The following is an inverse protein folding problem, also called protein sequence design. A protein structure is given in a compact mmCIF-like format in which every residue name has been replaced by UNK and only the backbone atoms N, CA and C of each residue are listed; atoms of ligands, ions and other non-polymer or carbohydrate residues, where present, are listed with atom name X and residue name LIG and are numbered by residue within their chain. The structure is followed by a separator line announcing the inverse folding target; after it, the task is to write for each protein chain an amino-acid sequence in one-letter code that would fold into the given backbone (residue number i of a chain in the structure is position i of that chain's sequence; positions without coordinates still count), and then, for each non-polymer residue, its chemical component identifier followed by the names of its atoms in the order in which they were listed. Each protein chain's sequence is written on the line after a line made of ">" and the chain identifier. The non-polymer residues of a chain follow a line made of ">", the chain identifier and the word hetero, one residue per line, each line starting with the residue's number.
data_IF_563477044533
#
_entry.id   IF_563477044533
#
_cell.length_a   1.000
_cell.length_b   1.000
_cell.length_c   1.000
_cell.angle_alpha   90.00
_cell.angle_beta   90.00
_cell.angle_gamma   90.00
#
_symmetry.space_group_name_H-M   'P 1'
#
loop_
_entity.id
_entity.type
_entity.pdbx_description
1 polymer ?
#
# COMPACT_ATOMS: atom_id res chain seq x y z
N UNK A 1 64.66 -62.75 -33.44
CA UNK A 1 63.98 -61.97 -32.38
C UNK A 1 63.93 -60.66 -32.41
N UNK A 2 62.66 -60.22 -32.45
CA UNK A 2 62.13 -59.11 -31.78
C UNK A 2 61.47 -58.63 -31.00
N UNK A 3 62.19 -58.09 -29.76
CA UNK A 3 61.58 -57.73 -28.70
C UNK A 3 60.55 -56.04 -28.45
N UNK A 4 59.44 -56.23 -28.62
CA UNK A 4 58.21 -55.36 -28.32
C UNK A 4 58.84 -54.80 -27.21
N UNK A 5 58.79 -53.04 -27.30
CA UNK A 5 58.91 -52.27 -26.08
C UNK A 5 57.53 -52.05 -25.60
N UNK A 6 57.54 -52.70 -24.57
CA UNK A 6 55.90 -52.44 -23.71
C UNK A 6 55.44 -50.73 -23.11
N UNK A 7 54.56 -51.08 -23.43
CA UNK A 7 53.66 -49.29 -23.42
C UNK A 7 53.14 -49.04 -21.89
N UNK A 8 54.35 -48.54 -21.15
CA UNK A 8 54.76 -48.25 -19.70
C UNK A 8 54.09 -46.42 -19.61
N UNK A 9 54.40 -45.74 -20.68
CA UNK A 9 53.88 -44.32 -20.63
C UNK A 9 51.97 -43.85 -20.59
N UNK A 10 51.20 -44.87 -21.60
CA UNK A 10 50.02 -44.87 -22.31
C UNK A 10 49.13 -45.11 -21.41
N UNK A 11 48.92 -46.41 -20.06
CA UNK A 11 48.54 -46.98 -19.16
C UNK A 11 48.42 -45.92 -17.64
N UNK A 12 49.96 -45.06 -17.55
CA UNK A 12 49.85 -44.05 -16.54
C UNK A 12 48.53 -42.89 -16.82
N UNK A 13 48.89 -42.43 -18.49
CA UNK A 13 47.87 -41.48 -19.01
C UNK A 13 46.53 -41.63 -18.58
N UNK A 14 46.22 -42.88 -19.07
CA UNK A 14 44.77 -42.86 -18.79
C UNK A 14 44.18 -43.22 -17.55
N UNK A 15 44.98 -43.76 -16.47
CA UNK A 15 44.72 -43.54 -15.06
C UNK A 15 45.01 -42.53 -14.51
N UNK A 16 45.83 -41.39 -14.70
CA UNK A 16 45.80 -40.01 -14.49
C UNK A 16 44.29 -39.45 -15.36
N UNK A 17 44.02 -39.80 -15.97
CA UNK A 17 43.04 -39.18 -17.48
C UNK A 17 41.88 -39.73 -16.54
N UNK A 18 41.27 -41.27 -16.12
CA UNK A 18 40.38 -41.92 -15.57
C UNK A 18 40.14 -40.96 -13.79
N UNK A 19 41.27 -40.88 -13.31
CA UNK A 19 41.22 -40.10 -12.03
C UNK A 19 40.93 -38.69 -12.39
N UNK A 20 41.80 -37.76 -12.64
CA UNK A 20 40.60 -36.65 -13.07
C UNK A 20 39.32 -36.18 -13.38
N UNK A 21 38.86 -37.32 -13.88
CA UNK A 21 37.03 -37.58 -14.57
C UNK A 21 36.66 -37.66 -13.84
N UNK A 22 37.01 -38.80 -12.18
CA UNK A 22 36.40 -39.46 -11.58
C UNK A 22 36.35 -38.16 -10.18
N UNK A 23 37.36 -37.36 -10.29
CA UNK A 23 38.04 -36.33 -8.91
C UNK A 23 36.91 -34.99 -9.29
N UNK A 24 36.49 -34.85 -11.24
CA UNK A 24 35.85 -33.32 -11.43
C UNK A 24 34.47 -33.84 -11.75
N UNK A 25 33.86 -35.31 -11.43
CA UNK A 25 31.96 -35.76 -11.28
C UNK A 25 32.22 -35.63 -10.03
N UNK A 26 33.21 -36.43 -8.97
CA UNK A 26 33.06 -36.03 -7.71
C UNK A 26 32.36 -34.48 -7.21
N UNK A 27 33.47 -33.74 -7.68
CA UNK A 27 33.59 -32.18 -7.43
C UNK A 27 32.18 -31.89 -7.48
N UNK A 28 31.15 -31.87 -9.03
CA UNK A 28 30.47 -31.05 -9.39
C UNK A 28 29.29 -31.75 -8.98
N UNK A 29 29.29 -33.42 -8.28
CA UNK A 29 27.94 -33.80 -7.66
C UNK A 29 27.89 -33.55 -6.09
N UNK A 30 29.14 -33.00 -5.38
CA UNK A 30 29.45 -32.19 -4.27
C UNK A 30 29.15 -31.18 -4.40
N UNK A 31 29.17 -30.31 -4.79
CA UNK A 31 28.75 -28.74 -5.23
C UNK A 31 26.90 -28.80 -5.53
N UNK A 32 26.36 -29.70 -6.23
CA UNK A 32 25.40 -29.59 -6.49
C UNK A 32 24.75 -30.12 -5.40
N UNK A 33 25.10 -30.98 -4.40
CA UNK A 33 24.30 -32.03 -3.12
C UNK A 33 24.35 -30.40 -2.33
N UNK A 34 25.36 -29.84 -2.26
CA UNK A 34 25.33 -28.73 -1.33
C UNK A 34 24.31 -27.52 -1.52
N UNK A 35 24.53 -27.35 -3.15
CA UNK A 35 23.30 -26.01 -3.40
C UNK A 35 21.91 -26.82 -3.64
N UNK A 36 21.96 -27.60 -3.33
CA UNK A 36 20.08 -28.59 -3.11
C UNK A 36 20.03 -28.32 -1.69
N UNK A 37 20.59 -28.76 -1.20
CA UNK A 37 20.78 -28.70 0.46
C UNK A 37 20.31 -27.02 1.14
N UNK A 38 20.93 -26.14 0.72
CA UNK A 38 20.69 -24.94 1.10
C UNK A 38 19.74 -24.58 0.36
N UNK A 39 19.49 -24.74 -0.70
CA UNK A 39 17.57 -24.59 -1.73
C UNK A 39 16.58 -25.58 -0.72
N UNK A 40 16.70 -26.55 -0.40
CA UNK A 40 15.36 -26.91 0.86
C UNK A 40 15.99 -26.72 1.58
N UNK A 41 16.39 -26.06 2.65
CA UNK A 41 16.91 -25.42 3.89
C UNK A 41 15.76 -23.80 3.82
N UNK A 42 16.30 -23.18 2.42
CA UNK A 42 15.57 -22.03 2.63
C UNK A 42 14.20 -21.96 2.01
N UNK A 43 14.02 -22.94 1.36
CA UNK A 43 12.30 -23.22 1.60
C UNK A 43 11.98 -23.61 2.49
N UNK A 44 12.20 -24.31 3.53
CA UNK A 44 11.72 -24.83 4.72
C UNK A 44 11.57 -23.84 5.54
N UNK A 45 12.58 -22.77 5.88
CA UNK A 45 12.58 -21.40 6.42
C UNK A 45 11.46 -20.38 5.58
N UNK A 46 11.64 -19.83 4.68
CA UNK A 46 10.58 -19.21 3.94
C UNK A 46 9.14 -20.13 3.93
N UNK A 47 8.86 -20.96 3.98
CA UNK A 47 7.59 -21.91 4.32
C UNK A 47 7.16 -21.60 6.03
N UNK A 48 7.81 -21.23 7.31
CA UNK A 48 8.25 -21.35 8.44
C UNK A 48 7.71 -19.68 8.58
N UNK A 49 8.69 -18.54 7.93
CA UNK A 49 8.69 -17.54 8.05
C UNK A 49 7.07 -17.19 7.15
N UNK A 50 6.43 -17.59 6.29
CA UNK A 50 5.27 -17.30 5.83
C UNK A 50 3.89 -17.95 7.04
N UNK A 51 4.09 -19.35 7.41
CA UNK A 51 3.14 -19.37 8.44
C UNK A 51 3.07 -18.38 9.80
N UNK A 52 4.10 -17.47 10.17
CA UNK A 52 4.49 -16.82 11.44
C UNK A 52 3.56 -15.65 10.84
N UNK A 53 3.84 -15.05 9.87
CA UNK A 53 3.58 -14.09 8.95
C UNK A 53 1.86 -14.45 9.08
N UNK A 54 1.05 -15.08 8.52
CA UNK A 54 -0.18 -15.62 9.33
C UNK A 54 -0.68 -15.75 10.74
N UNK A 55 0.04 -15.37 11.64
CA UNK A 55 -0.09 -16.21 12.84
C UNK A 55 -0.09 -14.55 13.09
N UNK A 56 0.84 -13.55 12.39
CA UNK A 56 0.56 -11.87 13.17
C UNK A 56 -0.22 -11.56 12.64
N UNK A 57 -0.93 -11.50 11.50
CA UNK A 57 -2.57 -11.09 10.81
C UNK A 57 -3.07 -11.81 11.96
N UNK A 58 -3.46 -12.79 12.47
CA UNK A 58 -4.21 -13.19 13.38
C UNK A 58 -4.21 -12.56 14.55
N UNK A 59 -3.08 -12.10 15.41
CA UNK A 59 -2.72 -10.98 16.65
C UNK A 59 -3.26 -9.65 15.76
N UNK A 60 -3.20 -9.30 15.20
CA UNK A 60 -3.36 -7.76 14.53
C UNK A 60 -4.78 -8.42 14.53
N UNK A 61 -5.34 -8.82 14.22
CA UNK A 61 -6.76 -9.10 14.22
C UNK A 61 -7.76 -8.97 16.00
N UNK A 62 -6.84 -9.85 17.08
CA UNK A 62 -7.20 -9.34 17.77
C UNK A 62 -7.05 -8.40 18.42
N UNK A 63 -5.84 -7.58 18.20
CA UNK A 63 -5.63 -6.06 18.97
C UNK A 63 -6.96 -4.77 18.51
N UNK A 64 -7.45 -5.11 16.93
CA UNK A 64 -8.37 -4.46 16.09
C UNK A 64 -9.89 -4.75 16.99
N UNK A 65 -10.19 -6.03 17.28
CA UNK A 65 -11.28 -6.30 17.70
C UNK A 65 -11.81 -5.90 18.92
N UNK A 66 -10.43 -5.93 19.93
CA UNK A 66 -10.44 -5.57 21.03
C UNK A 66 -10.86 -4.06 20.98
N UNK A 67 -10.37 -3.50 20.57
CA UNK A 67 -10.15 -1.65 20.39
C UNK A 67 -11.87 -1.44 19.97
N UNK A 68 -12.14 -2.72 19.22
CA UNK A 68 -14.45 -2.26 19.12
C UNK A 68 -14.97 -2.68 19.96
N UNK A 69 -14.37 -3.34 21.04
CA UNK A 69 -14.86 -3.81 22.51
C UNK A 69 -14.99 -2.43 23.70
N UNK A 70 -13.50 -1.72 23.13
CA UNK A 70 -13.23 -0.90 24.43
C UNK A 70 -13.58 0.68 24.49
N UNK A 71 -14.01 1.15 23.04
CA UNK A 71 -14.51 1.87 22.95
C UNK A 71 -15.17 2.36 21.38
N UNK A 72 -16.16 3.46 21.57
CA UNK A 72 -16.82 3.94 20.18
C UNK A 72 -16.16 4.58 19.55
N UNK A 73 -14.91 4.94 19.11
CA UNK A 73 -13.84 5.33 18.47
C UNK A 73 -13.19 4.63 17.57
N UNK A 74 -12.20 4.64 17.08
CA UNK A 74 -10.91 4.34 16.07
C UNK A 74 -9.83 5.28 16.15
N UNK A 75 -8.24 5.17 17.35
CA UNK A 75 -7.89 6.52 17.34
C UNK A 75 -6.31 5.92 17.16
N UNK A 76 -5.49 6.78 17.89
CA UNK A 76 -4.13 6.10 17.73
C UNK A 76 -3.56 5.71 19.38
N UNK A 77 -4.71 6.18 20.56
CA UNK A 77 -4.27 5.30 21.95
C UNK A 77 -4.42 4.21 22.16
N UNK A 78 -5.43 3.51 20.94
CA UNK A 78 -5.56 2.40 21.27
C UNK A 78 -4.44 1.12 20.58
N UNK A 79 -4.62 0.10 21.38
CA UNK A 79 -3.60 -0.98 21.32
C UNK A 79 -3.18 -1.59 20.27
N UNK A 80 -4.54 -1.55 19.06
CA UNK A 80 -3.69 -1.80 17.79
C UNK A 80 -3.02 -0.63 16.83
N UNK A 81 -2.64 0.65 17.48
CA UNK A 81 -2.19 1.57 16.70
C UNK A 81 -0.42 1.76 17.07
N UNK A 82 -0.13 0.96 17.79
CA UNK A 82 1.88 1.14 18.11
C UNK A 82 2.38 0.87 17.28
N UNK A 83 3.25 1.89 16.96
CA UNK A 83 4.49 2.05 16.47
C UNK A 83 5.23 0.60 16.05
N UNK A 84 5.90 0.41 14.72
CA UNK A 84 6.84 -1.08 15.09
C UNK A 84 7.10 -1.60 16.27
N UNK A 85 6.56 -2.81 16.26
CA UNK A 85 6.98 -2.92 17.63
C UNK A 85 7.94 -4.60 17.13
N UNK A 86 8.44 -5.20 17.95
CA UNK A 86 9.60 -6.30 17.45
C UNK A 86 8.92 -7.43 18.06
N UNK A 87 8.29 -8.66 17.72
CA UNK A 87 7.64 -10.16 18.69
C UNK A 87 9.07 -11.13 18.68
N UNK A 88 9.56 -11.93 19.61
CA UNK A 88 10.52 -12.79 19.34
C UNK A 88 9.62 -14.31 19.21
N UNK A 89 9.77 -14.93 18.12
CA UNK A 89 9.22 -16.34 17.70
C UNK A 89 10.54 -17.44 17.96
N UNK A 90 9.76 -18.38 18.11
CA UNK A 90 11.38 -19.37 18.38
C UNK A 90 12.85 -20.03 17.61
N UNK A 91 12.18 -19.50 16.52
CA UNK A 91 13.48 -19.19 15.02
C UNK A 91 13.66 -17.82 14.44
N UNK A 92 13.15 -17.02 14.79
CA UNK A 92 13.25 -15.71 14.24
C UNK A 92 12.23 -14.33 14.95
N UNK A 93 12.17 -13.50 14.13
CA UNK A 93 11.94 -12.03 14.55
C UNK A 93 10.71 -11.76 14.02
N UNK A 94 9.72 -11.19 14.63
CA UNK A 94 8.74 -10.66 13.90
C UNK A 94 8.63 -9.22 14.03
N UNK A 95 8.41 -8.25 12.94
CA UNK A 95 8.43 -6.56 13.25
C UNK A 95 7.40 -6.55 12.36
N UNK A 96 6.27 -5.34 12.26
CA UNK A 96 5.57 -4.68 12.01
C UNK A 96 4.26 -3.60 12.78
N UNK A 97 3.11 -3.41 12.35
CA UNK A 97 2.58 -2.13 12.52
C UNK A 97 1.53 -2.69 11.77
N UNK A 98 0.04 -1.79 12.72
CA UNK A 98 -0.84 -1.63 12.21
C UNK A 98 -1.27 -0.49 11.49
N UNK A 99 -2.09 0.15 10.48
CA UNK A 99 -2.41 1.52 10.47
C UNK A 99 -3.66 1.36 9.82
N UNK A 100 -4.43 2.57 9.95
CA UNK A 100 -5.87 2.62 9.49
C UNK A 100 -5.83 3.17 8.36
N UNK A 101 -6.40 2.48 7.01
CA UNK A 101 -6.66 2.68 5.72
C UNK A 101 -7.76 3.56 5.65
N UNK A 102 -8.09 4.30 6.52
CA UNK A 102 -9.52 4.98 6.37
C UNK A 102 -8.79 6.35 6.91
N UNK A 103 -7.28 7.01 7.28
CA UNK A 103 -6.76 7.97 6.98
C UNK A 103 -5.91 8.28 5.91
N UNK A 104 -7.07 8.32 4.76
CA UNK A 104 -6.54 8.75 3.51
C UNK A 104 -7.68 8.96 2.54
N UNK A 105 -7.64 9.96 1.17
CA UNK A 105 -8.59 10.05 0.33
C UNK A 105 -8.41 8.62 -0.59
N UNK A 106 -9.87 8.03 -0.18
CA UNK A 106 -10.08 6.59 -1.20
C UNK A 106 -10.55 7.31 -2.55
N UNK A 107 -9.34 6.64 -3.43
CA UNK A 107 -9.88 6.76 -4.77
C UNK A 107 -11.54 6.21 -5.50
N UNK A 108 -11.79 5.59 -4.67
CA UNK A 108 -12.50 4.78 -4.92
C UNK A 108 -14.21 5.41 -4.95
N UNK A 109 -14.18 6.71 -4.10
CA UNK A 109 -15.32 7.08 -4.14
C UNK A 109 -15.53 8.08 -5.38
N UNK A 110 -15.09 8.52 -5.96
CA UNK A 110 -15.12 8.99 -7.57
C UNK A 110 -16.16 8.14 -8.05
N UNK A 111 -16.38 6.90 -8.19
CA UNK A 111 -16.84 5.77 -8.72
C UNK A 111 -18.59 6.30 -7.97
N UNK A 112 -18.75 6.60 -7.06
CA UNK A 112 -19.91 7.04 -6.65
C UNK A 112 -20.33 8.40 -7.15
N UNK A 113 -19.77 8.98 -7.89
CA UNK A 113 -20.29 10.52 -8.34
C UNK A 113 -21.01 10.48 -9.61
N UNK A 114 -22.03 10.56 -9.56
CA UNK A 114 -23.05 10.83 -10.53
C UNK A 114 -23.05 11.80 -11.65
N UNK A 115 -23.03 11.41 -12.94
CA UNK A 115 -22.66 12.66 -13.96
C UNK A 115 -24.19 13.81 -13.75
N UNK A 116 -24.12 15.08 -13.42
CA UNK A 116 -25.31 15.69 -13.12
C UNK A 116 -25.98 16.37 -14.08
N UNK A 117 -26.39 15.86 -15.04
CA UNK A 117 -26.74 16.21 -16.61
C UNK A 117 -27.32 17.81 -16.20
N UNK A 118 -26.20 18.81 -17.01
CA UNK A 118 -26.41 20.51 -17.08
C UNK A 118 -26.06 21.27 -15.81
N UNK A 119 -24.82 20.60 -15.04
CA UNK A 119 -24.14 21.05 -14.35
C UNK A 119 -22.87 21.51 -15.00
N UNK A 120 -22.35 23.11 -14.82
CA UNK A 120 -21.15 23.49 -15.13
C UNK A 120 -20.22 23.16 -14.47
N UNK A 121 -21.02 22.79 -13.00
CA UNK A 121 -19.44 22.64 -11.82
C UNK A 121 -19.16 21.50 -11.87
N UNK A 122 -17.98 21.53 -11.15
CA UNK A 122 -17.00 20.22 -11.18
C UNK A 122 -17.50 19.47 -9.60
N UNK A 123 -17.97 18.50 -10.00
CA UNK A 123 -18.79 17.65 -8.49
C UNK A 123 -17.60 17.70 -7.08
N UNK A 124 -18.20 17.83 -6.31
CA UNK A 124 -17.44 18.31 -4.73
C UNK A 124 -16.49 17.58 -4.50
N UNK A 125 -16.33 15.46 -4.70
CA UNK A 125 -15.67 15.10 -4.42
C UNK A 125 -14.33 15.15 -5.47
N UNK A 126 -14.20 14.84 -6.63
CA UNK A 126 -13.68 15.54 -7.90
C UNK A 126 -12.86 16.48 -7.66
N UNK A 127 -13.56 17.94 -7.35
CA UNK A 127 -12.60 19.00 -7.00
C UNK A 127 -11.58 18.76 -5.96
N UNK A 128 -12.36 17.94 -4.51
CA UNK A 128 -11.37 17.99 -3.46
C UNK A 128 -10.21 17.05 -3.83
N UNK A 129 -10.42 15.71 -4.82
CA UNK A 129 -9.30 15.25 -5.59
C UNK A 129 -8.15 16.36 -7.05
N UNK A 130 -8.82 17.24 -7.25
CA UNK A 130 -7.93 17.85 -7.97
C UNK A 130 -7.32 18.94 -7.04
N UNK A 131 -7.68 19.27 -5.74
CA UNK A 131 -6.76 20.54 -5.04
C UNK A 131 -5.91 19.54 -4.21
N UNK A 132 -6.34 18.30 -3.75
CA UNK A 132 -5.26 17.11 -3.13
C UNK A 132 -4.17 17.00 -4.13
N UNK A 133 -4.43 16.73 -5.40
CA UNK A 133 -3.44 16.57 -6.65
C UNK A 133 -2.55 17.77 -6.81
N UNK A 134 -2.96 19.14 -6.76
CA UNK A 134 -2.33 20.51 -6.45
C UNK A 134 -1.48 20.67 -5.33
N UNK A 135 -2.18 20.26 -4.05
CA UNK A 135 -1.26 20.15 -2.95
C UNK A 135 0.00 19.31 -2.88
N UNK A 136 -0.06 18.01 -3.62
CA UNK A 136 0.54 17.20 -3.88
C UNK A 136 2.09 17.71 -5.02
N UNK A 137 1.95 18.95 -5.46
CA UNK A 137 2.50 19.45 -6.60
C UNK A 137 2.65 19.64 -7.71
N UNK A 138 1.01 18.79 -8.36
CA UNK A 138 0.91 18.70 -9.69
C UNK A 138 0.59 20.60 -10.18
N UNK A 139 0.59 20.79 -11.42
CA UNK A 139 0.62 22.13 -12.02
C UNK A 139 -0.85 21.80 -11.88
N UNK A 140 -1.94 23.26 -11.88
CA UNK A 140 -3.34 23.42 -12.07
C UNK A 140 -3.58 22.73 -13.35
N UNK A 141 -3.64 22.25 -14.53
CA UNK A 141 -4.07 21.84 -15.39
C UNK A 141 -3.25 20.77 -15.23
N UNK A 142 -2.09 19.91 -15.05
CA UNK A 142 -2.35 18.52 -14.83
C UNK A 142 -2.97 18.49 -13.72
N UNK A 143 -3.27 18.76 -12.54
CA UNK A 143 -4.55 18.56 -11.59
C UNK A 143 -5.79 18.13 -12.09
N UNK A 144 -5.92 19.12 -13.09
CA UNK A 144 -7.30 19.02 -13.76
C UNK A 144 -7.67 17.52 -14.59
N UNK A 145 -6.45 17.36 -15.42
CA UNK A 145 -6.99 16.22 -16.22
C UNK A 145 -6.53 14.96 -15.86
N UNK A 146 -5.37 15.13 -14.50
CA UNK A 146 -5.83 14.03 -13.62
C UNK A 146 -6.96 13.32 -13.14
N UNK A 147 -7.56 14.55 -12.50
CA UNK A 147 -8.69 14.50 -11.72
C UNK A 147 -9.56 13.62 -12.23
N UNK A 148 -10.40 14.34 -13.63
CA UNK A 148 -11.08 14.35 -14.33
C UNK A 148 -10.47 12.71 -15.04
N UNK A 149 -9.72 12.62 -15.30
CA UNK A 149 -8.93 10.92 -15.63
C UNK A 149 -9.09 10.17 -14.95
N UNK A 150 -8.93 10.52 -13.72
CA UNK A 150 -9.26 9.19 -12.75
C UNK A 150 -10.77 8.60 -12.73
N UNK A 151 -11.22 10.19 -12.52
CA UNK A 151 -13.21 9.80 -12.38
C UNK A 151 -13.59 8.84 -13.45
N UNK A 152 -13.22 9.08 -14.79
CA UNK A 152 -13.35 8.18 -15.53
C UNK A 152 -13.02 6.77 -15.19
N UNK A 153 -11.51 6.74 -15.41
CA UNK A 153 -11.06 5.26 -14.91
C UNK A 153 -11.67 4.30 -13.88
N UNK A 154 -12.26 5.09 -13.10
CA UNK A 154 -13.58 4.40 -11.64
C UNK A 154 -14.60 3.97 -12.11
N UNK A 155 -15.41 5.38 -13.08
CA UNK A 155 -16.54 4.82 -13.44
C UNK A 155 -17.40 4.10 -14.11
N UNK A 156 -18.41 3.30 -14.22
CA UNK A 156 -18.71 2.24 -14.65
C UNK A 156 -19.18 2.05 -16.12
N UNK A 157 -18.39 3.31 -16.84
CA UNK A 157 -18.83 3.16 -18.31
C UNK A 157 -17.65 3.37 -19.41
N UNK A 158 -17.76 3.44 -20.73
CA UNK A 158 -16.58 4.22 -21.29
C UNK A 158 -16.96 5.75 -21.72
N UNK A 159 -17.58 6.64 -21.32
CA UNK A 159 -18.45 7.41 -22.15
C UNK A 159 -17.60 9.05 -21.59
N UNK A 160 -16.80 9.43 -21.92
CA UNK A 160 -16.21 10.99 -21.63
C UNK A 160 -17.36 12.19 -21.18
N UNK A 161 -17.57 12.10 -20.28
CA UNK A 161 -18.26 13.05 -19.46
C UNK A 161 -17.96 14.18 -18.71
N UNK A 162 -16.42 14.49 -18.41
CA UNK A 162 -15.93 15.86 -17.50
C UNK A 162 -15.43 16.42 -19.13
N UNK A 163 -14.79 17.80 -18.58
CA UNK A 163 -14.05 18.37 -19.47
C UNK A 163 -12.83 17.98 -20.83
N UNK A 164 -12.09 17.15 -19.51
CA UNK A 164 -10.75 16.88 -19.56
C UNK A 164 -10.32 15.33 -19.83
N UNK A 165 -11.56 14.99 -18.90
CA UNK A 165 -11.79 13.09 -18.89
C UNK A 165 -11.38 12.41 -20.47
N UNK A 166 -10.72 11.11 -20.02
CA UNK A 166 -10.17 10.39 -20.49
C UNK A 166 -10.81 8.84 -20.62
N UNK A 167 -11.08 8.00 -22.09
CA UNK A 167 -11.31 6.51 -21.96
C UNK A 167 -10.48 5.63 -22.39
N UNK A 168 -11.19 4.10 -22.78
CA UNK A 168 -10.60 3.82 -23.56
C UNK A 168 -9.44 3.97 -24.81
N UNK A 169 -10.59 5.36 -25.68
CA UNK A 169 -9.47 5.78 -27.18
C UNK A 169 -7.66 5.63 -26.73
N UNK A 170 -7.99 7.07 -25.59
CA UNK A 170 -6.48 7.44 -25.14
C UNK A 170 -5.70 6.33 -24.37
N UNK A 171 -6.22 5.50 -23.66
CA UNK A 171 -5.54 3.95 -22.79
C UNK A 171 -5.13 3.14 -23.90
N UNK A 172 -5.20 3.04 -25.24
CA UNK A 172 -5.34 2.25 -26.58
C UNK A 172 -3.77 2.78 -27.04
N UNK A 173 -4.19 4.18 -26.89
CA UNK A 173 -3.23 4.41 -28.01
C UNK A 173 -1.13 4.46 -27.34
N UNK A 174 -1.59 3.57 -25.68
CA UNK A 174 -0.62 4.02 -24.68
C UNK A 174 0.38 2.39 -25.22
N UNK A 175 1.81 2.49 -24.83
CA UNK A 175 2.75 1.56 -25.01
C UNK A 175 2.90 0.81 -23.42
N UNK A 176 2.46 0.01 -22.85
CA UNK A 176 1.82 -0.73 -23.70
C UNK A 176 0.32 -0.73 -23.74
N UNK A 177 -0.51 -0.86 -24.73
CA UNK A 177 -1.91 -0.86 -24.45
C UNK A 177 -2.76 -1.07 -23.86
N UNK A 178 -3.58 -0.70 -22.80
CA UNK A 178 -4.70 -1.32 -21.79
C UNK A 178 -5.80 -0.58 -22.22
N UNK A 179 -7.24 -1.15 -21.29
CA UNK A 179 -9.09 -0.55 -21.44
C UNK A 179 -8.59 0.48 -19.84
N UNK A 180 -9.71 1.61 -20.00
CA UNK A 180 -9.94 2.01 -18.56
C UNK A 180 -10.14 0.96 -17.47
N UNK A 181 -10.24 1.38 -16.32
CA UNK A 181 -10.96 -0.55 -15.50
C UNK A 181 -12.11 -0.18 -15.48
N UNK A 182 -13.30 0.75 -15.34
CA UNK A 182 -14.28 0.85 -15.40
C UNK A 182 -14.71 0.33 -14.38
N UNK A 183 -14.39 0.58 -13.04
CA UNK A 183 -14.51 -0.23 -11.85
C UNK A 183 -13.20 0.66 -10.75
N UNK A 184 -14.05 -0.08 -9.42
CA UNK A 184 -13.12 0.11 -8.23
C UNK A 184 -11.13 -0.02 -8.61
N UNK A 185 -11.08 0.43 -8.45
CA UNK A 185 -9.35 0.40 -8.24
C UNK A 185 -9.24 -0.73 -6.93
N UNK A 186 -8.43 -1.77 -7.57
CA UNK A 186 -8.21 -2.64 -6.37
C UNK A 186 -6.43 -2.17 -5.39
N UNK A 187 -5.66 -1.46 -6.20
CA UNK A 187 -4.96 -1.01 -4.91
C UNK A 187 -4.39 0.81 -5.77
N UNK A 188 -3.62 1.46 -4.83
CA UNK A 188 -3.59 3.16 -5.01
C UNK A 188 -2.66 3.15 -6.35
N UNK A 189 -1.51 1.65 -6.52
CA UNK A 189 -0.45 1.79 -7.35
C UNK A 189 -1.20 1.85 -8.86
N UNK A 190 -2.61 1.43 -8.97
CA UNK A 190 -3.30 1.27 -10.34
C UNK A 190 -3.60 3.23 -10.91
N UNK A 191 -3.63 4.37 -10.00
CA UNK A 191 -3.79 5.67 -9.70
C UNK A 191 -2.40 6.07 -10.75
N UNK A 192 -1.66 5.07 -11.12
CA UNK A 192 0.20 5.37 -12.03
C UNK A 192 -0.40 5.18 -13.23
N UNK A 193 -1.50 4.30 -14.02
CA UNK A 193 -1.77 3.99 -15.03
C UNK A 193 -2.70 5.63 -15.73
N UNK A 194 -3.38 5.79 -14.78
CA UNK A 194 -4.41 6.84 -15.14
C UNK A 194 -3.61 7.93 -15.88
N UNK A 195 -4.13 8.40 -16.95
CA UNK A 195 -3.72 9.28 -17.88
C UNK A 195 -2.99 10.93 -17.19
N UNK A 196 -1.71 11.44 -17.56
CA UNK A 196 -0.94 12.16 -17.53
C UNK A 196 -0.26 12.23 -15.81
N UNK A 197 -0.62 10.83 -15.31
CA UNK A 197 0.20 10.52 -13.90
C UNK A 197 1.19 10.60 -14.09
N UNK A 198 2.40 11.26 -13.62
CA UNK A 198 3.73 11.16 -13.15
C UNK A 198 4.34 10.50 -12.04
N UNK A 199 5.32 9.40 -12.09
CA UNK A 199 5.86 8.87 -11.36
C UNK A 199 7.02 9.69 -10.11
N UNK A 200 6.99 10.99 -10.19
CA UNK A 200 6.97 11.95 -9.30
C UNK A 200 5.83 12.78 -8.79
N UNK A 201 4.66 12.69 -9.23
CA UNK A 201 3.81 13.16 -8.30
C UNK A 201 2.94 11.85 -7.61
N UNK A 202 3.02 10.63 -8.19
CA UNK A 202 2.58 9.65 -7.41
C UNK A 202 3.31 9.10 -6.34
N UNK A 203 4.50 9.53 -6.83
CA UNK A 203 5.38 9.10 -5.05
C UNK A 203 5.22 10.16 -3.82
N UNK A 204 4.94 11.44 -4.41
CA UNK A 204 4.60 12.18 -3.72
C UNK A 204 2.59 11.93 -2.81
N UNK A 205 1.93 11.48 -3.88
CA UNK A 205 0.33 11.23 -3.44
C UNK A 205 0.48 10.31 -2.76
N UNK A 206 1.44 8.96 -2.92
CA UNK A 206 0.86 7.95 -1.99
C UNK A 206 0.76 7.77 -1.35
N UNK A 207 1.24 8.80 0.08
CA UNK A 207 0.97 8.77 1.36
C UNK A 207 -0.40 9.18 2.13
N UNK A 208 -0.94 9.74 0.74
CA UNK A 208 -2.76 10.66 0.75
C UNK A 208 -3.74 10.06 0.40
N UNK A 209 -3.68 9.13 -0.38
CA UNK A 209 -5.12 8.01 -1.09
C UNK A 209 -4.46 6.80 -1.12
N UNK A 210 -5.72 6.23 -0.88
CA UNK A 210 -5.70 4.55 -0.87
C UNK A 210 -6.81 4.43 -2.07
N UNK A 211 -7.06 2.91 -2.06
CA UNK A 211 -8.05 2.28 -2.96
C UNK A 211 -8.50 1.28 -2.52
N UNK A 212 -10.01 1.46 -1.28
CA UNK A 212 -10.25 0.84 -0.31
C UNK A 212 -11.16 0.15 -1.23
N UNK A 213 -11.91 -1.35 -0.69
CA UNK A 213 -13.02 -1.93 -1.63
C UNK A 213 -14.16 -1.24 -1.43
N UNK A 214 -14.65 -0.03 -1.19
CA UNK A 214 -15.84 0.73 -1.12
C UNK A 214 -15.73 1.79 -1.93
N UNK A 215 -16.87 2.57 -2.22
CA UNK A 215 -16.82 3.66 -2.98
C UNK A 215 -17.87 4.69 -1.84
N UNK A 216 -17.92 4.32 -0.44
CA UNK A 216 -18.19 5.01 0.16
C UNK A 216 -16.83 5.39 1.29
N UNK A 217 -16.40 6.76 1.25
CA UNK A 217 -15.44 6.75 1.73
C UNK A 217 -16.04 7.76 3.08
N UNK A 218 -15.14 7.88 4.27
CA UNK A 218 -15.03 7.87 5.47
C UNK A 218 -13.69 8.31 6.08
N UNK A 219 -13.16 9.28 5.71
CA UNK A 219 -11.73 9.68 6.66
C UNK A 219 -12.16 9.72 7.73
N UNK A 220 -11.30 9.03 8.50
CA UNK A 220 -10.93 8.81 10.05
C UNK A 220 -9.84 10.33 10.45
N UNK A 221 -10.73 11.08 11.30
CA UNK A 221 -9.92 12.21 11.82
C UNK A 221 -9.41 11.95 12.40
N UNK A 222 -9.57 10.78 13.81
CA UNK A 222 -9.00 10.47 15.08
C UNK A 222 -7.54 10.21 14.45
N UNK A 223 -6.83 9.46 13.30
CA UNK A 223 -6.16 9.00 12.77
C UNK A 223 -4.90 9.52 11.93
N UNK A 224 -5.81 10.71 10.77
CA UNK A 224 -4.87 11.35 10.42
C UNK A 224 -3.67 11.42 10.58
N UNK A 225 -2.28 11.33 10.16
CA UNK A 225 -0.57 11.92 10.20
C UNK A 225 -1.12 13.55 9.60
N UNK A 226 0.16 14.03 10.42
CA UNK A 226 0.43 15.27 9.91
C UNK A 226 0.87 15.36 8.56
N UNK A 227 1.53 14.58 8.21
CA UNK A 227 2.08 14.38 6.55
C UNK A 227 0.36 14.36 6.02
N UNK A 228 -0.68 14.30 5.94
CA UNK A 228 -2.01 14.41 5.33
C UNK A 228 -2.54 14.83 5.77
N UNK A 229 -2.04 16.08 6.58
CA UNK A 229 -2.89 17.47 6.18
C UNK A 229 -3.56 17.81 4.97
N UNK A 230 -3.01 18.07 3.81
CA UNK A 230 -3.12 18.23 2.39
C UNK A 230 -4.62 17.68 2.39
N UNK A 231 -5.00 16.68 2.83
CA UNK A 231 -6.64 16.03 2.39
C UNK A 231 -7.20 16.69 3.00
N UNK A 232 -7.51 17.75 4.44
CA UNK A 232 -8.17 18.23 4.87
C UNK A 232 -7.52 19.40 4.59
N UNK A 233 -6.97 20.58 3.80
CA UNK A 233 -6.89 21.42 2.93
C UNK A 233 -8.10 21.24 1.86
N UNK A 234 -7.81 20.04 0.94
CA UNK A 234 -8.35 19.88 -0.02
C UNK A 234 -10.01 19.62 0.30
N UNK A 235 -10.20 18.99 1.40
CA UNK A 235 -12.00 18.93 1.85
C UNK A 235 -12.57 19.95 2.05
N UNK A 236 -11.69 20.97 2.39
CA UNK A 236 -12.16 22.44 2.90
C UNK A 236 -12.02 23.53 2.54
N UNK A 237 -11.17 23.30 1.12
CA UNK A 237 -10.60 24.59 -0.04
C UNK A 237 -11.64 25.52 0.12
N UNK A 238 -11.31 26.92 -0.48
CA UNK A 238 -9.85 27.47 0.03
C UNK A 238 -9.95 28.20 1.38
N UNK A 239 -10.62 27.46 2.00
CA UNK A 239 -11.07 28.06 3.52
C UNK A 239 -10.38 27.59 4.69
N UNK A 240 -9.09 26.29 4.48
CA UNK A 240 -8.35 25.94 5.33
C UNK A 240 -7.12 25.79 5.07
N UNK A 241 -6.33 26.31 5.56
CA UNK A 241 -4.61 26.80 5.30
C UNK A 241 -3.94 25.21 6.06
N UNK A 242 -2.66 24.83 4.87
CA UNK A 242 -1.94 23.78 5.38
C UNK A 242 -1.74 24.15 6.69
N UNK A 243 -1.03 24.74 7.05
CA UNK A 243 -0.59 25.37 8.54
C UNK A 243 -1.57 25.46 9.90
N UNK A 244 -3.14 25.50 9.67
CA UNK A 244 -4.28 25.35 10.67
C UNK A 244 -4.89 23.91 10.25
N UNK A 245 -4.25 23.16 9.14
CA UNK A 245 -4.92 22.20 9.56
C UNK A 245 -3.74 20.90 9.99
N UNK A 246 -2.77 21.57 9.76
CA UNK A 246 -1.59 20.99 10.62
C UNK A 246 -1.43 20.76 12.33
N UNK A 247 -1.92 21.99 12.55
CA UNK A 247 -2.01 22.56 13.58
C UNK A 247 -3.85 21.70 14.28
N UNK A 248 -4.44 21.57 13.80
CA UNK A 248 -5.78 20.91 13.91
C UNK A 248 -5.58 19.32 14.23
N UNK A 249 -4.38 19.24 13.59
CA UNK A 249 -3.90 17.43 13.46
C UNK A 249 -3.03 16.91 14.93
N UNK A 250 -2.10 17.90 15.05
CA UNK A 250 -1.13 17.74 16.25
C UNK A 250 -1.96 18.24 17.71
N UNK A 251 -2.83 18.87 17.56
CA UNK A 251 -3.94 19.12 18.49
C UNK A 251 -4.94 17.95 19.08
N UNK A 252 -5.09 17.23 18.16
CA UNK A 252 -5.97 16.41 18.70
C UNK A 252 -5.79 16.03 20.30
N UNK A 253 -6.89 15.46 20.56
CA UNK A 253 -6.84 14.54 21.89
C UNK A 253 -6.61 13.90 22.05
N UNK A 254 -5.79 13.43 23.09
CA UNK A 254 -5.18 11.69 23.19
C UNK A 254 -5.95 10.35 22.70
N UNK A 255 -7.23 10.68 23.15
CA UNK A 255 -8.08 9.69 22.72
C UNK A 255 -9.19 10.05 21.72
N UNK A 256 -8.79 11.39 20.70
CA UNK A 256 -9.17 11.29 19.63
C UNK A 256 -10.59 12.37 19.81
N UNK A 257 -11.13 12.93 19.07
CA UNK A 257 -12.39 13.59 19.33
C UNK A 257 -13.54 11.81 19.20
N UNK A 258 -14.52 12.72 19.50
CA UNK A 258 -15.70 11.67 20.20
C UNK A 258 -16.71 11.09 19.24
N UNK A 259 -16.87 12.03 18.05
CA UNK A 259 -17.97 12.21 17.29
C UNK A 259 -17.19 13.81 16.12
N UNK A 260 -17.87 13.89 14.94
CA UNK A 260 -17.56 14.86 14.11
C UNK A 260 -17.64 16.02 14.36
N UNK A 261 -18.51 16.23 15.54
CA UNK A 261 -18.95 17.53 15.56
C UNK A 261 -18.22 18.26 16.82
N UNK A 262 -17.61 17.22 17.49
CA UNK A 262 -16.06 17.69 18.07
C UNK A 262 -15.28 18.09 17.57
N UNK A 263 -14.67 17.37 16.30
CA UNK A 263 -14.07 17.58 15.51
C UNK A 263 -14.14 18.87 15.21
N UNK A 264 -15.35 19.41 14.64
CA UNK A 264 -16.10 20.70 13.90
C UNK A 264 -16.06 21.85 15.10
N UNK A 265 -15.84 21.43 16.30
CA UNK A 265 -15.81 22.53 17.18
C UNK A 265 -14.32 23.55 17.51
N UNK A 266 -13.20 22.41 16.77
CA UNK A 266 -11.69 23.03 17.24
C UNK A 266 -11.57 24.48 16.20
N UNK A 267 -10.58 25.72 17.34
CA UNK A 267 -10.67 26.87 16.40
C UNK A 267 -9.98 26.76 15.25
N UNK A 268 -9.31 25.95 14.65
CA UNK A 268 -9.13 25.91 13.24
C UNK A 268 -10.02 26.01 12.10
N UNK A 269 -10.75 25.42 12.59
CA UNK A 269 -12.36 25.26 11.12
C UNK A 269 -13.06 26.29 11.51
N UNK A 270 -12.51 27.25 12.42
CA UNK A 270 -13.45 28.77 12.11
C UNK A 270 -14.12 29.49 11.15
N UNK A 271 -12.67 29.35 9.79
CA UNK A 271 -13.03 30.09 9.15
C UNK A 271 -13.76 29.51 8.00
N UNK A 272 -14.07 27.63 8.38
CA UNK A 272 -14.33 27.15 7.05
C UNK A 272 -16.34 27.57 7.12
N UNK A 273 -16.44 27.38 6.17
CA UNK A 273 -18.14 28.16 6.56
C UNK A 273 -18.64 27.14 6.20
N UNK A 274 -20.14 27.47 6.66
CA UNK A 274 -21.15 26.01 7.14
C UNK A 274 -21.73 25.27 5.97
N UNK A 275 -21.60 26.01 4.87
CA UNK A 275 -21.91 24.86 3.99
C UNK A 275 -20.46 23.86 3.28
N UNK A 276 -19.20 24.42 3.51
CA UNK A 276 -18.30 23.35 3.16
C UNK A 276 -18.33 22.39 4.45
N UNK A 277 -18.69 22.66 5.07
CA UNK A 277 -18.71 22.16 6.48
C UNK A 277 -19.77 20.65 6.38
N UNK A 278 -20.74 21.04 5.26
CA UNK A 278 -22.01 19.98 5.36
C UNK A 278 -21.59 19.51 4.19
N UNK A 279 -21.00 19.76 3.07
CA UNK A 279 -20.74 19.10 2.10
C UNK A 279 -19.08 18.32 2.67
N UNK A 280 -18.67 18.29 3.59
CA UNK A 280 -17.64 17.60 3.80
C UNK A 280 -17.45 16.60 4.62
N UNK A 281 -19.19 16.99 5.88
CA UNK A 281 -19.47 15.74 6.81
C UNK A 281 -19.91 14.80 6.61
N UNK A 282 -20.26 14.28 5.29
CA UNK A 282 -20.98 13.39 4.64
C UNK A 282 -19.08 12.35 4.70
N UNK A 283 -18.59 12.84 4.24
CA UNK A 283 -16.98 12.00 3.86
C UNK A 283 -16.06 12.48 5.72
N UNK A 284 -16.78 12.19 6.48
CA UNK A 284 -16.14 12.25 7.97
C UNK A 284 -16.57 11.54 8.64
N UNK A 285 -15.76 10.94 9.49
CA UNK A 285 -15.51 9.46 10.58
C UNK A 285 -14.56 9.43 11.91
N UNK A 286 -15.14 9.18 12.95
CA UNK A 286 -14.19 8.92 13.80
C UNK A 286 -13.88 7.79 14.46
N UNK A 287 -14.59 6.64 12.99
CA UNK A 287 -14.04 5.03 13.23
C UNK A 287 -13.56 4.71 12.18
N UNK A 288 -13.15 3.53 12.03
CA UNK A 288 -12.62 2.94 10.71
C UNK A 288 -13.33 1.52 10.71
N UNK A 289 -13.50 1.09 9.67
CA UNK A 289 -13.81 -0.09 9.45
C UNK A 289 -12.17 -0.91 8.40
N UNK A 290 -11.69 -0.33 8.28
CA UNK A 290 -9.97 -0.60 7.45
C UNK A 290 -8.88 -0.25 7.68
N UNK A 291 -8.11 -1.57 7.62
CA UNK A 291 -6.68 -1.64 8.58
C UNK A 291 -5.45 -2.46 7.58
N UNK A 292 -4.29 -1.71 7.66
CA UNK A 292 -3.50 -2.58 6.88
C UNK A 292 -2.83 -2.70 7.77
N UNK A 293 -1.75 -4.81 8.27
CA UNK A 293 -0.97 -5.22 9.01
C UNK A 293 0.48 -4.82 7.75
N UNK A 294 1.34 -4.33 8.00
CA UNK A 294 2.27 -3.99 7.51
C UNK A 294 3.82 -5.05 8.28
N UNK A 295 4.15 -6.38 7.94
CA UNK A 295 4.81 -6.73 8.70
C UNK A 295 5.90 -7.49 7.62
N UNK A 296 6.77 -7.66 8.67
CA UNK A 296 7.87 -8.34 8.20
C UNK A 296 8.68 -9.69 8.78
N UNK A 297 8.47 -10.82 8.30
CA UNK A 297 9.01 -12.08 8.94
C UNK A 297 10.87 -12.31 9.17
N UNK A 298 11.27 -12.59 10.21
CA UNK A 298 12.47 -13.08 9.30
C UNK A 298 13.04 -14.56 10.38
N UNK A 299 13.20 -15.27 9.62
CA UNK A 299 13.50 -17.05 10.12
C UNK A 299 15.09 -17.25 9.78
N UNK A 300 16.03 -17.34 10.34
CA UNK A 300 17.23 -17.41 10.15
C UNK A 300 17.65 -16.61 8.90
N UNK A 301 17.47 -16.73 8.07
CA UNK A 301 18.27 -15.77 6.43
C UNK A 301 17.07 -15.63 5.44
N UNK A 302 16.06 -16.38 5.82
CA UNK A 302 14.70 -15.80 5.25
C UNK A 302 13.53 -15.10 5.34
N UNK A 303 13.30 -14.19 4.60
CA UNK A 303 12.65 -12.98 5.12
C UNK A 303 11.25 -13.10 4.23
N UNK A 304 9.95 -12.82 5.14
CA UNK A 304 8.96 -12.46 3.97
C UNK A 304 7.93 -11.33 5.03
N UNK A 305 8.23 -10.32 3.83
CA UNK A 305 7.05 -9.47 4.20
C UNK A 305 5.50 -9.38 3.68
N UNK A 306 4.79 -9.05 4.34
CA UNK A 306 3.36 -9.41 4.00
C UNK A 306 2.34 -8.02 4.32
N UNK A 307 2.28 -7.00 3.63
CA UNK A 307 1.09 -6.44 3.59
C UNK A 307 -0.47 -6.92 3.26
N UNK A 308 -0.97 -6.85 4.80
CA UNK A 308 -2.09 -7.28 4.65
C UNK A 308 -3.73 -6.45 4.91
N UNK A 309 -4.54 -6.43 3.86
CA UNK A 309 -5.89 -5.33 4.31
C UNK A 309 -7.11 -6.17 4.75
N UNK A 310 -7.18 -5.55 6.27
CA UNK A 310 -8.05 -6.06 7.12
C UNK A 310 -9.17 -5.58 6.83
N UNK A 311 -10.13 -5.90 7.13
CA UNK A 311 -12.04 -5.34 7.05
C UNK A 311 -12.52 -5.82 8.32
N UNK A 312 -13.19 -5.29 8.60
CA UNK A 312 -14.76 -5.20 9.74
C UNK A 312 -15.85 -4.69 9.12
N UNK A 313 -17.19 -5.54 8.95
CA UNK A 313 -18.17 -4.96 8.48
C UNK A 313 -19.62 -4.41 9.57
N UNK A 314 -19.36 -5.62 10.91
CA UNK A 314 -19.70 -5.49 11.61
C UNK A 314 -19.32 -4.74 13.39
N UNK A 315 -18.31 -4.55 13.07
CA UNK A 315 -17.31 -3.60 13.93
C UNK A 315 -17.24 -4.61 15.15
N UNK A 316 -16.85 -6.38 15.23
CA UNK A 316 -16.75 -7.26 16.30
C UNK A 316 -15.55 -8.53 15.50
N UNK A 317 -16.03 -8.91 14.02
CA UNK A 317 -15.10 -9.66 13.71
C UNK A 317 -14.02 -9.03 12.42
N UNK A 318 -12.79 -9.29 12.62
CA UNK A 318 -12.23 -8.82 11.32
C UNK A 318 -11.54 -10.05 10.58
N UNK A 319 -11.83 -9.68 8.97
CA UNK A 319 -11.77 -10.28 7.98
C UNK A 319 -10.08 -10.01 7.45
N UNK A 320 -9.33 -10.91 6.61
CA UNK A 320 -8.86 -10.28 5.51
C UNK A 320 -8.56 -10.43 4.24
N UNK A 321 -9.04 -8.97 3.92
CA UNK A 321 -9.56 -8.67 2.57
C UNK A 321 -8.38 -9.28 1.23
N UNK A 322 -7.44 -8.86 1.46
CA UNK A 322 -6.46 -8.66 0.47
C UNK A 322 -4.82 -9.08 1.08
N UNK A 323 -4.10 -9.89 0.64
CA UNK A 323 -2.69 -10.28 0.65
C UNK A 323 -1.44 -9.41 -0.33
N UNK A 324 -0.72 -8.68 0.23
CA UNK A 324 0.30 -8.40 -1.04
C UNK A 324 1.77 -8.86 -0.13
N UNK A 325 2.35 -9.79 -0.89
CA UNK A 325 3.83 -10.44 -0.74
C UNK A 325 4.79 -9.03 -1.27
N UNK A 326 5.71 -8.94 -0.89
CA UNK A 326 7.42 -7.85 -1.05
C UNK A 326 6.35 -6.47 -0.89
N UNK A 327 7.30 -5.69 -1.80
CA UNK A 327 8.44 -4.73 -1.58
C UNK A 327 8.85 -4.24 -0.65
N UNK A 328 9.89 -3.23 -0.80
CA UNK A 328 10.74 -3.35 0.31
C UNK A 328 10.60 -2.07 0.88
N UNK A 329 10.84 -1.97 2.79
CA UNK A 329 11.34 -0.84 2.97
C UNK A 329 13.18 -0.76 3.09
N UNK A 330 13.44 -0.06 2.55
CA UNK A 330 14.64 0.04 1.98
C UNK A 330 15.70 -1.24 1.88
N UNK A 331 15.99 -1.32 0.39
CA UNK A 331 16.98 -1.76 -0.16
C UNK A 331 18.60 -1.72 0.44
N UNK A 332 18.71 -1.88 1.94
CA UNK A 332 20.46 -1.69 1.87
C UNK A 332 21.06 -2.73 0.90
N UNK A 333 21.05 -1.91 -0.34
CA UNK A 333 21.85 -3.12 -1.29
C UNK A 333 22.94 -2.76 -0.78
N UNK A 334 23.52 -3.90 -0.22
CA UNK A 334 25.01 -4.23 -0.26
C UNK A 334 25.15 -5.24 -1.74
N UNK A 335 25.20 -4.06 -2.32
CA UNK A 335 26.13 -4.54 -3.54
C UNK A 335 27.56 -3.63 -3.53
N UNK A 336 28.36 -4.08 -2.86
CA UNK A 336 29.88 -3.46 -3.37
C UNK A 336 29.87 -3.92 -4.49
N UNK A 337 30.12 -3.30 -5.49
CA UNK A 337 30.53 -3.44 -6.48
C UNK A 337 32.10 -4.12 -6.29
N UNK A 338 32.53 -5.00 -5.57
CA UNK A 338 33.89 -5.49 -5.74
C UNK A 338 34.15 -6.81 -6.40
#
# INVERSE_FOLDING_TARGET
>A
MRSHKRSRGVALIIILLLLTIMTTIAGVMSERLFAQFLRGNNQINYQQAYWYAIGIEALAKVGIEQSYKDTDTINLSQPWALKEQTYPLDYGIAKGFIVDKQACFNLNVLASVAPAAGQTERPYLVEVFRTLLEEAGAEPYQAEVIADATWEFVDSDDRVMSQMGVEDATYESFAPAYLAANGLMADASELRAVYQMSGPLMSKLAPLVCALPTNDWRLNVNTIEAAQAPILVAMFAPSLSLSDAQELIEGRPYDGWNDVEDFFAESELGSVDDSKRQQARGYLSVDSAFFELDAQVEVAESRVRIRSLLHSSNREAVDVVRRRFGGFSERVSDRSTE
#
